data_IF_634795494774
#
_entry.id   IF_634795494774
#
_cell.length_a   1.000
_cell.length_b   1.000
_cell.length_c   1.000
_cell.angle_alpha   90.00
_cell.angle_beta   90.00
_cell.angle_gamma   90.00
#
_symmetry.space_group_name_H-M   'P 1'
#
loop_
_entity.id
_entity.type
_entity.pdbx_description
1 polymer ?
#
# COMPACT_ATOMS: atom_id res chain seq x y z
N UNK A 1 5.68 16.14 -7.66
CA UNK A 1 5.64 15.81 -7.26
C UNK A 1 5.44 15.77 -7.18
N UNK A 2 5.15 15.19 -6.18
CA UNK A 2 4.46 15.75 -5.68
C UNK A 2 3.45 15.41 -4.30
N UNK A 3 3.32 14.27 -4.35
CA UNK A 3 2.22 14.05 -2.76
C UNK A 3 3.02 12.30 -2.62
N UNK A 4 3.02 12.28 -1.24
CA UNK A 4 3.04 10.51 -1.31
C UNK A 4 1.73 10.10 -1.50
N UNK A 5 1.82 8.71 -2.60
CA UNK A 5 0.54 8.05 -2.67
C UNK A 5 0.48 6.76 -2.28
N UNK A 6 -0.25 5.96 -3.05
CA UNK A 6 -0.77 4.55 -2.94
C UNK A 6 -1.21 4.42 -4.28
N UNK A 7 -0.22 3.65 -4.76
CA UNK A 7 -0.84 3.01 -6.04
C UNK A 7 -1.01 1.88 -6.18
N UNK A 8 -2.62 1.24 -6.97
CA UNK A 8 -2.64 -0.26 -6.85
C UNK A 8 -3.32 -0.75 -8.34
N UNK A 9 -2.65 -1.92 -8.63
CA UNK A 9 -2.24 -2.11 -9.66
C UNK A 9 -2.59 -3.90 -9.41
N UNK A 10 -2.17 -4.60 -10.98
CA UNK A 10 -2.23 -6.23 -11.16
C UNK A 10 -1.37 -6.83 -11.35
N UNK A 11 -0.68 -7.96 -10.72
CA UNK A 11 0.57 -8.52 -11.11
C UNK A 11 -0.09 -9.40 -12.52
N UNK A 12 0.68 -10.11 -13.00
CA UNK A 12 0.58 -11.17 -14.10
C UNK A 12 -0.48 -11.85 -13.96
N UNK A 13 -0.98 -12.37 -12.61
CA UNK A 13 -1.98 -13.45 -12.17
C UNK A 13 -3.27 -12.98 -11.97
N UNK A 14 -3.07 -11.22 -11.92
CA UNK A 14 -4.59 -10.16 -12.29
C UNK A 14 -4.76 -10.18 -10.37
N UNK A 15 -3.49 -10.32 -9.62
CA UNK A 15 -4.00 -10.28 -8.84
C UNK A 15 -3.67 -8.77 -8.48
N UNK A 16 -4.68 -8.06 -7.43
CA UNK A 16 -4.51 -6.75 -7.13
C UNK A 16 -2.76 -6.71 -6.04
N UNK A 17 -1.95 -5.73 -5.92
CA UNK A 17 -1.44 -4.98 -4.64
C UNK A 17 -1.25 -3.88 -4.76
N UNK A 18 -0.73 -3.28 -3.76
CA UNK A 18 -0.20 -1.83 -3.87
C UNK A 18 1.23 -2.12 -3.26
N UNK A 19 1.41 -0.01 -3.71
CA UNK A 19 3.21 0.65 -3.81
C UNK A 19 2.83 1.52 -2.61
N UNK A 20 3.38 2.01 -1.85
CA UNK A 20 3.35 3.49 -1.91
C UNK A 20 4.63 4.18 -1.92
N UNK A 21 4.48 5.20 -2.41
CA UNK A 21 5.64 5.96 -2.80
C UNK A 21 5.61 7.41 -2.30
N UNK A 22 6.96 7.64 -1.55
CA UNK A 22 7.18 8.72 -1.56
C UNK A 22 6.62 10.41 -2.35
N UNK A 23 7.24 11.65 -2.39
CA UNK A 23 6.74 12.43 -3.00
C UNK A 23 7.47 12.54 -4.00
N UNK A 24 8.80 12.26 -3.59
CA UNK A 24 9.76 11.79 -5.01
C UNK A 24 9.70 10.97 -5.85
N UNK A 25 8.56 9.85 -5.89
CA UNK A 25 8.06 8.90 -6.80
C UNK A 25 9.33 7.65 -6.29
N UNK A 26 9.81 7.78 -4.86
CA UNK A 26 10.64 6.27 -4.06
C UNK A 26 9.60 5.50 -3.98
N UNK A 27 9.71 3.86 -4.48
CA UNK A 27 8.78 3.09 -3.74
C UNK A 27 9.71 3.08 -2.42
N UNK A 28 8.57 3.24 -1.21
CA UNK A 28 9.14 3.21 0.63
C UNK A 28 8.43 1.67 1.00
N UNK A 29 7.42 1.48 0.36
CA UNK A 29 6.55 0.21 0.90
C UNK A 29 5.68 -0.49 0.25
N UNK A 30 4.92 -1.73 0.02
CA UNK A 30 4.13 -2.35 -0.88
C UNK A 30 3.47 -3.37 0.07
N UNK A 31 2.42 -4.08 -0.54
CA UNK A 31 1.61 -4.79 0.46
C UNK A 31 2.31 -6.30 0.41
N UNK A 32 2.43 -6.88 1.74
CA UNK A 32 3.11 -8.03 1.86
C UNK A 32 2.82 -9.44 1.45
N UNK A 33 0.85 -9.01 0.29
CA UNK A 33 0.35 -10.32 -0.05
C UNK A 33 -0.50 -9.68 -1.53
N UNK A 34 -0.82 -10.01 -2.44
CA UNK A 34 -1.50 -9.92 -3.30
C UNK A 34 -2.77 -10.03 -2.99
N UNK A 35 -4.50 -9.75 -3.42
CA UNK A 35 -5.32 -9.75 -3.70
C UNK A 35 -6.20 -9.97 -4.43
N UNK A 36 -7.36 -11.08 -4.64
CA UNK A 36 -7.64 -11.27 -5.66
C UNK A 36 -8.76 -10.20 -5.90
N UNK A 37 -9.36 -9.36 -5.17
CA UNK A 37 -10.11 -8.40 -5.24
C UNK A 37 -9.70 -6.91 -5.16
N UNK A 38 -10.22 -6.54 -6.34
CA UNK A 38 -9.22 -4.72 -5.18
C UNK A 38 -10.01 -4.08 -4.22
N UNK A 39 -11.32 -4.62 -4.09
CA UNK A 39 -11.91 -4.26 -2.63
C UNK A 39 -11.08 -4.40 -1.24
N UNK A 40 -10.70 -5.73 -1.67
CA UNK A 40 -9.53 -6.07 -0.46
C UNK A 40 -8.59 -5.25 -0.42
N UNK A 41 -7.62 -5.37 -1.58
CA UNK A 41 -6.65 -4.34 -1.37
C UNK A 41 -6.72 -3.13 -1.28
N UNK A 42 -7.75 -2.45 -1.73
CA UNK A 42 -8.30 -1.04 -0.81
C UNK A 42 -8.10 -1.02 0.51
N UNK A 43 -9.01 -2.04 0.87
CA UNK A 43 -9.13 -2.02 2.16
C UNK A 43 -7.97 -2.46 2.99
N UNK A 44 -7.18 -3.06 2.59
CA UNK A 44 -5.50 -3.21 3.15
C UNK A 44 -4.67 -1.76 3.53
N UNK A 45 -5.05 -0.76 1.84
CA UNK A 45 -4.52 0.05 2.12
C UNK A 45 -5.21 1.57 3.54
N UNK A 46 -6.57 1.08 3.17
CA UNK A 46 -7.08 1.71 5.15
C UNK A 46 -6.61 1.36 5.87
N UNK A 47 -6.55 -0.07 6.35
CA UNK A 47 -5.41 -0.39 7.47
C UNK A 47 -4.36 0.29 7.64
N UNK A 48 -3.71 0.04 6.57
CA UNK A 48 -2.17 0.64 7.00
C UNK A 48 -2.23 2.21 6.94
N UNK A 49 -2.87 3.29 6.54
CA UNK A 49 -3.21 4.33 6.83
C UNK A 49 -3.43 4.44 8.08
N UNK A 50 -4.44 3.82 8.43
CA UNK A 50 -5.14 3.60 10.05
C UNK A 50 -3.67 3.64 11.01
N UNK A 51 -2.81 2.67 10.78
CA UNK A 51 -1.62 2.32 11.28
C UNK A 51 -0.95 3.21 11.76
N UNK A 52 -0.61 4.25 10.53
CA UNK A 52 0.33 5.15 10.84
C UNK A 52 -0.15 6.27 11.92
N UNK A 53 -1.16 6.07 11.80
CA UNK A 53 -1.24 6.79 13.32
C UNK A 53 -1.40 6.18 14.89
N UNK A 54 -0.51 5.10 15.02
CA UNK A 54 -0.10 4.98 16.01
C UNK A 54 1.25 4.59 16.50
N UNK A 55 1.68 4.51 17.42
CA UNK A 55 2.92 4.38 18.06
C UNK A 55 4.02 3.56 17.41
N UNK A 56 4.67 3.90 17.10
CA UNK A 56 5.91 2.19 16.81
C UNK A 56 6.12 1.74 17.96
N UNK A 57 6.59 0.80 18.31
CA UNK A 57 6.85 -0.75 19.23
C UNK A 57 8.51 -1.17 18.80
N UNK A 58 8.79 -0.83 19.38
CA UNK A 58 10.36 -1.46 19.52
C UNK A 58 10.29 -2.88 19.90
N UNK A 59 10.95 -4.01 19.18
CA UNK A 59 11.18 -4.88 20.22
C UNK A 59 12.40 -5.51 20.67
#
# INVERSE_FOLDING_TARGET
>A
MEFPHYKMTQDKNNNWYWIYYAANGEALARSSESYANKADCEHSIQLVKVSLLHKIHEY
#
